data_IF_614976476089
#
_entry.id   IF_614976476089
#
_cell.length_a   1.000
_cell.length_b   1.000
_cell.length_c   1.000
_cell.angle_alpha   90.00
_cell.angle_beta   90.00
_cell.angle_gamma   90.00
#
_symmetry.space_group_name_H-M   'P 1'
#
loop_
_entity.id
_entity.type
_entity.pdbx_description
1 polymer ?
#
# COMPACT_ATOMS: atom_id res chain seq x y z
N UNK A 1 -15.82 -11.57 -12.24
CA UNK A 1 -14.61 -10.51 -12.76
C UNK A 1 -13.70 -11.74 -12.05
N UNK A 2 -12.78 -11.84 -13.27
CA UNK A 2 -11.71 -12.88 -13.08
C UNK A 2 -10.19 -12.10 -13.64
N UNK A 3 -9.05 -12.38 -13.05
CA UNK A 3 -7.71 -12.34 -13.11
C UNK A 3 -7.13 -13.59 -13.49
N UNK A 4 -6.00 -13.52 -14.65
CA UNK A 4 -5.42 -14.55 -15.32
C UNK A 4 -4.16 -13.76 -15.20
N UNK A 5 -3.08 -14.64 -14.68
CA UNK A 5 -1.63 -14.45 -15.08
C UNK A 5 -1.10 -15.14 -15.76
N UNK A 6 -0.84 -14.25 -17.27
CA UNK A 6 0.48 -15.24 -18.18
C UNK A 6 1.54 -15.00 -18.12
N UNK A 7 2.23 -15.69 -19.18
CA UNK A 7 3.97 -16.01 -18.90
C UNK A 7 4.06 -16.92 -20.57
N UNK A 8 5.47 -16.30 -21.15
CA UNK A 8 5.69 -16.88 -22.12
C UNK A 8 7.10 -17.48 -21.36
N UNK A 9 7.87 -18.33 -22.33
CA UNK A 9 8.80 -18.90 -21.79
C UNK A 9 9.74 -18.09 -23.09
N UNK A 10 9.04 -17.79 -24.55
CA UNK A 10 10.21 -16.97 -25.53
C UNK A 10 10.09 -15.77 -25.15
N UNK A 11 10.99 -14.83 -24.29
CA UNK A 11 10.71 -13.63 -24.70
C UNK A 11 10.26 -12.64 -26.04
N UNK A 12 10.63 -13.19 -27.45
CA UNK A 12 9.93 -12.83 -28.15
C UNK A 12 8.25 -12.61 -28.31
N UNK A 13 7.62 -13.59 -27.55
CA UNK A 13 6.30 -13.74 -27.63
C UNK A 13 5.72 -12.35 -26.48
N UNK A 14 5.02 -11.27 -26.60
CA UNK A 14 4.13 -10.72 -25.29
C UNK A 14 3.13 -11.95 -25.40
N UNK A 15 3.09 -12.54 -23.72
CA UNK A 15 1.94 -13.64 -23.27
C UNK A 15 0.84 -13.16 -23.15
N UNK A 16 0.62 -11.56 -22.79
CA UNK A 16 -0.77 -10.57 -22.89
C UNK A 16 -1.21 -10.58 -24.51
N UNK A 17 -0.84 -10.45 -24.98
CA UNK A 17 -0.83 -10.06 -26.46
C UNK A 17 -1.20 -11.05 -27.14
N UNK A 18 -0.82 -11.93 -26.86
CA UNK A 18 -0.97 -13.37 -27.33
C UNK A 18 -2.33 -14.13 -26.89
N UNK A 19 -2.29 -13.92 -25.37
CA UNK A 19 -3.92 -13.65 -25.30
C UNK A 19 -5.02 -13.39 -25.80
N UNK A 20 -4.95 -11.66 -25.76
CA UNK A 20 -5.86 -10.78 -26.27
C UNK A 20 -6.30 -10.71 -27.26
N UNK A 21 -5.45 -11.00 -28.31
CA UNK A 21 -5.73 -11.26 -29.50
C UNK A 21 -6.09 -9.23 -30.27
N UNK A 22 -6.09 -9.49 -31.73
CA UNK A 22 -6.18 -7.92 -32.24
C UNK A 22 -7.39 -6.86 -31.34
N UNK A 23 -7.24 -5.96 -31.18
CA UNK A 23 -8.04 -5.20 -30.59
C UNK A 23 -9.11 -5.61 -29.31
N UNK A 24 -8.36 -7.12 -28.83
CA UNK A 24 -9.07 -7.73 -27.89
C UNK A 24 -10.19 -8.91 -28.04
N UNK A 25 -10.24 -9.39 -29.27
CA UNK A 25 -10.82 -10.12 -29.97
C UNK A 25 -11.13 -11.28 -29.31
N UNK A 26 -10.57 -11.93 -29.42
CA UNK A 26 -10.04 -13.66 -28.35
C UNK A 26 -10.69 -13.41 -27.08
N UNK A 27 -10.44 -12.57 -26.09
CA UNK A 27 -10.74 -12.50 -24.67
C UNK A 27 -12.32 -11.42 -24.98
N UNK A 28 -12.58 -10.78 -25.50
CA UNK A 28 -14.03 -10.75 -25.67
C UNK A 28 -14.70 -11.97 -26.27
N UNK A 29 -14.19 -12.62 -27.24
CA UNK A 29 -15.45 -14.11 -27.16
C UNK A 29 -15.41 -14.78 -25.94
N UNK A 30 -14.58 -15.22 -25.09
CA UNK A 30 -14.55 -15.52 -24.11
C UNK A 30 -15.53 -14.98 -23.11
N UNK A 31 -15.00 -13.59 -22.95
CA UNK A 31 -16.01 -12.86 -22.23
C UNK A 31 -17.61 -13.05 -22.26
N UNK A 32 -18.32 -13.25 -23.26
CA UNK A 32 -19.41 -13.37 -23.70
C UNK A 32 -20.25 -14.70 -23.84
N UNK A 33 -18.90 -15.76 -23.48
CA UNK A 33 -19.57 -17.26 -23.66
C UNK A 33 -19.66 -17.32 -22.23
N UNK A 34 -18.54 -16.63 -21.47
CA UNK A 34 -19.21 -16.39 -19.87
C UNK A 34 -19.94 -15.22 -19.44
N UNK A 35 -21.07 -15.27 -20.22
CA UNK A 35 -22.23 -14.44 -19.72
C UNK A 35 -21.73 -12.99 -19.36
N UNK A 36 -21.05 -12.43 -20.26
CA UNK A 36 -20.28 -11.26 -20.07
C UNK A 36 -19.24 -10.75 -18.29
N UNK A 37 -18.92 -12.13 -17.96
CA UNK A 37 -17.62 -11.74 -17.16
C UNK A 37 -16.35 -11.35 -17.50
N UNK A 38 -16.43 -9.97 -16.49
CA UNK A 38 -14.97 -9.13 -16.92
C UNK A 38 -13.93 -10.05 -16.95
N UNK A 39 -13.22 -10.15 -17.59
CA UNK A 39 -11.95 -10.75 -17.73
C UNK A 39 -10.09 -10.01 -17.89
N UNK A 40 -9.41 -9.94 -16.34
CA UNK A 40 -8.57 -8.86 -16.54
C UNK A 40 -7.38 -10.08 -17.02
N UNK A 41 -6.35 -10.24 -17.84
CA UNK A 41 -5.39 -10.81 -18.38
C UNK A 41 -4.01 -10.28 -18.02
N UNK A 42 -2.99 -10.37 -17.41
CA UNK A 42 -2.11 -9.91 -17.01
C UNK A 42 -0.41 -10.69 -17.10
N UNK A 43 0.28 -9.91 -16.91
CA UNK A 43 1.79 -10.22 -17.18
C UNK A 43 1.94 -10.97 -16.03
N UNK A 44 2.60 -12.40 -15.64
CA UNK A 44 3.61 -12.86 -14.75
C UNK A 44 4.93 -12.57 -14.53
N UNK A 45 5.72 -11.92 -13.63
CA UNK A 45 6.87 -11.83 -13.03
C UNK A 45 7.43 -12.95 -12.14
N UNK A 46 8.12 -13.23 -12.16
CA UNK A 46 9.31 -14.08 -11.13
C UNK A 46 9.49 -12.93 -10.03
N UNK A 47 9.81 -11.62 -10.44
CA UNK A 47 9.64 -10.77 -9.34
C UNK A 47 8.20 -9.80 -8.95
N UNK A 48 8.12 -10.18 -7.70
CA UNK A 48 7.07 -10.07 -6.59
C UNK A 48 6.14 -9.31 -6.46
N UNK A 49 7.31 -8.11 -6.54
CA UNK A 49 6.67 -6.71 -6.74
C UNK A 49 6.44 -6.09 -7.95
N UNK A 50 6.92 -6.74 -9.10
CA UNK A 50 6.33 -6.51 -10.42
C UNK A 50 4.92 -7.22 -10.71
N UNK A 51 5.04 -8.57 -10.03
CA UNK A 51 3.54 -9.32 -10.44
C UNK A 51 2.65 -8.81 -9.27
N UNK A 52 2.94 -8.34 -8.22
CA UNK A 52 1.52 -7.70 -7.36
C UNK A 52 1.12 -6.58 -8.27
N UNK A 53 2.04 -5.45 -8.36
CA UNK A 53 1.89 -4.23 -9.08
C UNK A 53 1.17 -4.09 -10.66
N UNK A 54 1.46 -5.44 -11.32
CA UNK A 54 0.29 -5.97 -12.94
C UNK A 54 -0.76 -6.97 -12.14
N UNK A 55 -0.98 -7.42 -10.84
CA UNK A 55 -1.94 -7.38 -10.50
C UNK A 55 -3.00 -6.96 -10.65
N UNK A 56 -2.84 -5.35 -10.05
CA UNK A 56 -3.75 -4.32 -9.09
C UNK A 56 -4.34 -3.62 -10.46
N UNK A 57 -3.14 -4.01 -11.97
CA UNK A 57 -3.94 -3.05 -13.06
C UNK A 57 -6.03 -3.28 -13.19
N UNK A 58 -6.57 -2.34 -13.94
CA UNK A 58 -5.59 -1.28 -14.02
C UNK A 58 -4.99 0.13 -12.86
N UNK A 59 -5.30 -0.17 -12.28
CA UNK A 59 -4.72 0.64 -11.12
C UNK A 59 -3.12 0.81 -11.39
N UNK A 60 -2.60 2.50 -11.71
CA UNK A 60 -1.17 2.48 -11.43
C UNK A 60 -0.62 2.65 -9.78
N UNK A 61 0.27 1.99 -9.67
CA UNK A 61 0.83 1.61 -8.80
C UNK A 61 2.50 2.41 -8.33
N UNK A 62 2.51 3.50 -7.54
CA UNK A 62 3.61 4.04 -6.82
C UNK A 62 4.81 3.16 -6.59
N UNK A 63 4.51 2.31 -5.86
CA UNK A 63 5.80 1.62 -4.84
C UNK A 63 4.96 0.59 -4.64
N UNK A 64 5.81 -0.88 -4.55
CA UNK A 64 5.29 -2.15 -3.31
C UNK A 64 6.30 -2.47 -2.23
N UNK A 65 6.55 -2.40 -1.50
CA UNK A 65 7.35 -2.78 -0.10
C UNK A 65 6.62 -4.30 0.46
N UNK A 66 7.07 -5.27 0.26
CA UNK A 66 7.41 -7.27 0.55
C UNK A 66 7.56 -7.06 1.78
N UNK A 67 6.70 -7.61 2.82
CA UNK A 67 7.17 -7.86 4.08
C UNK A 67 7.41 -9.70 3.84
N UNK A 68 8.48 -10.55 3.85
CA UNK A 68 8.20 -12.31 2.89
C UNK A 68 8.25 -12.60 4.04
N UNK A 69 8.39 -13.13 5.40
CA UNK A 69 7.89 -13.66 6.48
C UNK A 69 6.69 -13.21 6.69
N UNK A 70 5.54 -12.16 6.36
CA UNK A 70 4.54 -12.62 6.64
C UNK A 70 3.55 -12.43 5.27
N UNK A 71 3.99 -12.55 3.92
CA UNK A 71 3.87 -12.86 2.74
C UNK A 71 2.83 -11.31 2.48
N UNK A 72 3.11 -10.71 2.97
CA UNK A 72 2.60 -8.90 3.13
C UNK A 72 3.15 -7.99 2.54
N UNK A 73 2.23 -7.34 1.10
CA UNK A 73 2.62 -6.56 0.72
C UNK A 73 1.68 -5.34 0.84
N UNK A 74 2.83 -4.15 0.60
CA UNK A 74 2.34 -2.81 1.35
C UNK A 74 2.45 -1.62 -0.22
N UNK A 75 1.08 -1.91 -0.83
CA UNK A 75 0.94 -1.17 -1.86
C UNK A 75 0.69 0.32 -1.77
N UNK A 76 1.95 1.10 -2.52
CA UNK A 76 1.86 2.87 -2.24
C UNK A 76 0.99 3.06 -3.73
N UNK A 77 0.36 3.98 -3.54
CA UNK A 77 -0.67 4.82 -5.12
C UNK A 77 -0.90 5.98 -4.75
N UNK A 78 -0.77 6.89 -5.78
CA UNK A 78 -1.35 8.06 -5.79
C UNK A 78 -3.14 8.10 -5.20
N UNK A 79 -3.66 9.60 -4.94
CA UNK A 79 -4.91 9.30 -4.39
C UNK A 79 -5.99 9.26 -5.07
N UNK A 80 -6.15 10.01 -6.36
CA UNK A 80 -6.96 9.13 -7.24
C UNK A 80 -6.82 7.68 -8.01
N UNK A 81 -5.74 6.99 -7.65
CA UNK A 81 -5.80 5.76 -7.75
C UNK A 81 -6.15 4.52 -6.87
N UNK A 82 -6.71 5.37 -5.75
CA UNK A 82 -6.89 4.24 -4.58
C UNK A 82 -8.23 3.66 -4.53
N UNK A 83 -9.49 4.43 -5.22
CA UNK A 83 -10.07 4.03 -5.32
C UNK A 83 -10.69 2.69 -6.60
N UNK A 84 -9.59 2.96 -7.20
CA UNK A 84 -9.27 1.95 -8.60
C UNK A 84 -8.80 0.68 -7.97
N UNK A 85 -7.52 0.97 -7.55
CA UNK A 85 -6.48 -0.19 -6.92
C UNK A 85 -7.39 -1.19 -6.03
N UNK A 86 -8.10 -0.72 -5.00
CA UNK A 86 -9.10 -1.36 -3.80
C UNK A 86 -10.03 -2.14 -4.91
N UNK A 87 -10.86 -1.15 -5.93
CA UNK A 87 -11.83 -1.84 -6.47
C UNK A 87 -13.71 -1.82 -5.79
N UNK A 88 -14.44 -1.84 -6.57
CA UNK A 88 -15.87 -1.50 -5.96
C UNK A 88 -16.08 -3.25 -4.96
N UNK A 89 -16.49 -2.70 -3.94
CA UNK A 89 -16.37 -3.81 -2.57
C UNK A 89 -14.79 -4.58 -2.48
N UNK A 90 -13.83 -4.05 -2.98
CA UNK A 90 -12.52 -4.55 -2.99
C UNK A 90 -12.26 -5.60 -3.82
N UNK A 91 -13.26 -5.84 -4.16
CA UNK A 91 -13.13 -6.96 -5.47
C UNK A 91 -11.75 -6.93 -6.12
N UNK A 92 -11.18 -6.00 -6.87
CA UNK A 92 -9.53 -5.47 -7.45
C UNK A 92 -8.40 -6.30 -6.69
N UNK A 93 -8.55 -5.69 -5.03
CA UNK A 93 -7.56 -6.42 -4.45
C UNK A 93 -7.48 -7.77 -3.74
N UNK A 94 -8.40 -8.15 -3.49
CA UNK A 94 -9.03 -9.99 -3.28
C UNK A 94 -8.77 -10.52 -4.38
N UNK A 95 -8.87 -10.44 -5.44
CA UNK A 95 -8.63 -10.72 -6.75
C UNK A 95 -6.61 -11.14 -7.29
N UNK A 96 -6.21 -9.83 -6.87
CA UNK A 96 -4.92 -9.66 -7.53
C UNK A 96 -4.68 -10.86 -5.78
N UNK A 97 -4.78 -10.72 -4.61
CA UNK A 97 -4.20 -11.05 -3.28
C UNK A 97 -4.61 -12.95 -3.58
N UNK A 98 -5.76 -12.97 -4.38
CA UNK A 98 -6.19 -14.39 -4.41
C UNK A 98 -5.04 -15.13 -5.52
N UNK A 99 -4.66 -14.08 -6.24
CA UNK A 99 -4.13 -14.55 -8.04
C UNK A 99 -2.43 -14.78 -7.58
N UNK A 100 -2.39 -13.50 -6.65
CA UNK A 100 -0.59 -13.36 -6.15
C UNK A 100 -0.40 -14.47 -4.88
N UNK A 101 -1.62 -14.44 -3.88
CA UNK A 101 -0.79 -15.62 -2.68
C UNK A 101 -0.53 -14.58 -1.32
N UNK A 102 -0.73 -13.15 -1.71
CA UNK A 102 -0.05 -12.17 -0.94
C UNK A 102 -1.27 -11.45 -0.06
N UNK A 103 -1.02 -11.11 1.21
CA UNK A 103 -1.57 -10.18 2.03
C UNK A 103 -1.29 -8.94 1.28
N UNK A 104 -2.53 -8.28 0.14
CA UNK A 104 -2.33 -6.77 -0.39
C UNK A 104 -2.89 -6.13 0.41
N UNK A 105 -2.15 -4.91 1.19
CA UNK A 105 -2.64 -3.73 2.09
C UNK A 105 -2.25 -2.53 1.07
N UNK A 106 -3.62 -1.83 0.83
CA UNK A 106 -2.93 -0.54 -0.38
C UNK A 106 -3.67 0.80 0.29
N UNK A 107 -2.59 1.64 0.31
CA UNK A 107 -2.56 3.04 0.86
C UNK A 107 -2.50 4.47 -0.01
N UNK A 108 -2.70 5.40 -0.05
CA UNK A 108 -2.45 6.53 -0.93
C UNK A 108 -1.22 7.65 -0.54
N UNK A 109 -0.40 8.21 -1.24
CA UNK A 109 0.26 8.34 -0.59
C UNK A 109 0.18 9.80 0.10
N UNK A 110 -0.99 10.26 -0.12
CA UNK A 110 -0.64 11.33 1.50
C UNK A 110 -1.81 11.00 2.68
N UNK A 111 -1.75 9.52 3.20
CA UNK A 111 -2.13 8.80 4.00
C UNK A 111 -0.82 8.11 4.83
N UNK A 112 0.79 8.08 3.73
CA UNK A 112 1.77 7.62 4.04
C UNK A 112 2.14 8.99 4.99
N UNK A 113 2.22 10.36 4.36
CA UNK A 113 2.48 11.36 4.36
C UNK A 113 1.64 12.07 5.73
N UNK A 114 0.88 11.67 6.11
CA UNK A 114 0.13 11.96 7.45
C UNK A 114 0.71 11.24 8.29
N UNK A 115 1.21 9.75 8.32
CA UNK A 115 1.41 8.75 9.07
C UNK A 115 3.21 9.24 9.51
N UNK A 116 3.53 10.23 8.37
CA UNK A 116 4.87 10.86 8.79
C UNK A 116 4.99 12.07 9.46
N UNK A 117 3.89 12.87 9.20
CA UNK A 117 3.81 14.03 9.46
C UNK A 117 3.24 14.12 11.63
N UNK A 118 3.97 13.25 12.00
CA UNK A 118 3.76 13.46 13.16
C UNK A 118 4.94 14.41 13.82
N UNK A 119 4.60 15.32 15.53
CA UNK A 119 5.28 16.33 15.67
C UNK A 119 6.76 15.88 16.22
N UNK A 120 7.82 16.41 15.67
CA UNK A 120 9.12 15.80 17.13
C UNK A 120 8.97 16.36 18.30
N UNK A 121 7.85 16.45 18.82
CA UNK A 121 7.62 16.77 19.95
C UNK A 121 7.16 15.54 20.59
N UNK A 122 6.37 14.64 19.94
CA UNK A 122 5.97 13.51 20.39
C UNK A 122 6.98 12.14 20.80
N UNK A 123 8.65 12.66 20.53
CA UNK A 123 9.68 11.56 20.32
C UNK A 123 10.11 11.75 21.89
N UNK A 124 10.35 10.28 22.20
CA UNK A 124 11.18 10.34 23.53
C UNK A 124 12.44 10.53 23.19
N UNK A 125 13.04 11.35 23.86
CA UNK A 125 14.52 12.31 24.07
C UNK A 125 14.27 13.26 23.92
N UNK A 126 13.03 13.88 22.95
CA UNK A 126 12.57 15.20 22.41
C UNK A 126 12.58 16.20 23.39
N UNK A 127 13.19 16.95 24.22
CA UNK A 127 13.32 18.00 25.19
C UNK A 127 13.00 19.15 24.51
N UNK A 128 12.34 20.42 25.60
CA UNK A 128 11.99 21.63 24.80
C UNK A 128 13.13 22.19 24.04
N UNK A 129 14.45 22.09 24.71
CA UNK A 129 15.64 22.60 23.73
C UNK A 129 16.24 21.73 22.46
N UNK A 130 15.92 20.44 22.44
CA UNK A 130 16.08 19.50 21.28
C UNK A 130 15.39 19.82 20.57
N UNK A 131 13.78 19.98 20.98
CA UNK A 131 12.97 20.54 19.61
C UNK A 131 12.85 21.41 19.21
N UNK A 132 13.47 22.52 19.94
CA UNK A 132 14.02 24.26 19.12
C UNK A 132 14.75 23.97 18.13
N UNK A 133 16.15 22.99 19.05
CA UNK A 133 17.41 22.82 17.87
C UNK A 133 16.92 22.20 16.34
N UNK A 134 15.98 21.16 16.27
CA UNK A 134 15.47 20.37 15.26
C UNK A 134 14.63 21.17 14.08
N UNK A 135 13.76 21.76 15.01
CA UNK A 135 12.90 23.09 14.53
C UNK A 135 14.04 24.12 13.68
N UNK A 136 14.73 24.67 13.92
CA UNK A 136 15.87 25.31 13.87
C UNK A 136 16.70 24.39 12.52
N UNK A 137 16.96 23.46 12.84
CA UNK A 137 17.79 22.65 11.56
C UNK A 137 16.67 22.09 10.03
N UNK A 138 15.73 22.91 10.39
CA UNK A 138 14.44 22.62 9.67
C UNK A 138 13.80 21.04 9.58
N UNK A 139 13.79 19.99 10.92
CA UNK A 139 13.06 19.10 11.07
C UNK A 139 12.25 19.08 12.07
N UNK A 140 10.87 19.21 11.75
CA UNK A 140 9.49 19.36 12.12
C UNK A 140 8.32 18.12 12.49
N UNK A 141 9.07 16.98 11.28
CA UNK A 141 8.20 15.89 11.41
C UNK A 141 8.69 14.55 11.87
N UNK A 142 8.51 13.83 12.48
CA UNK A 142 9.02 12.45 12.50
C UNK A 142 9.64 11.88 11.21
N UNK A 143 8.68 11.91 10.01
CA UNK A 143 9.08 11.96 8.78
C UNK A 143 10.45 12.52 8.28
N UNK A 144 10.57 13.45 8.46
CA UNK A 144 12.03 14.40 8.23
C UNK A 144 13.07 13.55 9.10
N UNK A 145 13.23 13.13 10.69
CA UNK A 145 14.09 12.59 10.98
C UNK A 145 14.42 10.67 10.51
N UNK A 146 13.28 10.26 10.23
CA UNK A 146 13.49 8.74 9.54
C UNK A 146 14.14 8.73 8.38
N UNK A 147 14.84 9.81 8.03
CA UNK A 147 15.59 10.08 6.41
C UNK A 147 16.65 10.49 6.99
N UNK A 148 16.95 10.58 8.45
CA UNK A 148 18.88 10.95 8.21
C UNK A 148 19.13 9.80 9.38
N UNK A 149 20.41 10.10 8.82
CA UNK A 149 21.31 8.93 9.34
C UNK A 149 21.90 9.50 10.84
N UNK A 150 22.28 8.52 11.69
CA UNK A 150 23.37 9.44 13.14
C UNK A 150 24.06 10.14 13.41
N UNK A 151 24.67 9.68 11.80
CA UNK A 151 25.89 11.21 11.72
C UNK A 151 25.13 12.43 11.81
N UNK A 152 24.12 12.71 10.93
CA UNK A 152 23.51 13.78 10.58
C UNK A 152 22.51 14.05 11.74
N UNK A 153 21.98 13.60 12.78
CA UNK A 153 21.11 14.20 14.08
C UNK A 153 22.26 14.55 14.94
N UNK A 154 23.46 13.92 15.30
CA UNK A 154 24.54 14.18 15.75
C UNK A 154 25.33 15.78 15.53
N UNK A 155 25.23 16.13 14.45
CA UNK A 155 25.64 17.22 13.91
C UNK A 155 24.67 18.68 14.10
N UNK A 156 23.41 18.24 14.92
CA UNK A 156 22.61 19.41 15.33
C UNK A 156 22.96 19.69 16.41
N UNK A 157 23.05 21.06 16.97
CA UNK A 157 23.53 21.57 17.66
C UNK A 157 23.19 21.07 19.18
N UNK A 158 23.28 20.55 20.12
CA UNK A 158 22.60 20.37 21.56
C UNK A 158 22.04 18.75 21.52
N UNK A 159 22.22 17.95 20.40
CA UNK A 159 22.23 16.02 20.16
C UNK A 159 23.39 15.06 20.19
N UNK A 160 23.45 15.11 21.34
CA UNK A 160 24.85 13.87 21.76
C UNK A 160 24.37 12.33 21.10
N UNK A 161 25.05 11.46 20.82
CA UNK A 161 25.21 10.13 19.97
C UNK A 161 23.73 9.46 20.77
N UNK A 162 23.97 9.71 22.02
CA UNK A 162 22.76 8.60 22.84
C UNK A 162 21.35 9.18 22.75
N UNK A 163 21.71 10.70 22.90
CA UNK A 163 19.91 11.59 22.17
C UNK A 163 19.65 11.22 20.78
N UNK A 164 20.38 11.12 19.97
CA UNK A 164 19.99 11.09 18.13
C UNK A 164 19.64 9.29 18.53
N UNK A 165 20.37 8.75 19.06
CA UNK A 165 19.91 7.30 19.00
C UNK A 165 18.53 6.94 19.52
N UNK A 166 18.51 7.18 20.68
CA UNK A 166 16.87 7.62 21.02
C UNK A 166 15.56 8.16 20.82
N UNK A 167 16.07 9.25 19.37
CA UNK A 167 15.19 9.47 19.00
C UNK A 167 14.75 8.53 17.45
N UNK A 168 15.98 7.95 16.91
CA UNK A 168 15.76 7.24 15.90
C UNK A 168 14.68 5.74 16.21
N UNK A 169 15.25 5.32 17.27
CA UNK A 169 14.31 4.53 18.08
C UNK A 169 12.64 4.75 18.29
N UNK A 170 12.47 6.02 18.83
CA UNK A 170 11.41 6.48 19.18
C UNK A 170 10.46 7.36 18.23
N UNK A 171 11.20 7.00 16.97
CA UNK A 171 10.64 7.90 15.51
C UNK A 171 10.20 6.05 14.96
N UNK A 172 10.80 5.78 14.56
CA UNK A 172 10.36 4.27 14.27
C UNK A 172 9.16 3.32 15.01
N UNK A 173 9.83 3.33 16.46
CA UNK A 173 8.33 2.66 17.25
C UNK A 173 7.17 3.19 16.95
N UNK A 174 7.00 4.90 17.44
CA UNK A 174 5.87 5.77 17.30
C UNK A 174 5.25 5.22 15.65
N UNK A 175 5.82 5.49 14.28
CA UNK A 175 5.65 5.52 13.20
C UNK A 175 4.70 4.05 13.59
N UNK A 176 5.90 3.05 14.01
CA UNK A 176 4.84 1.67 13.65
C UNK A 176 3.63 1.57 14.72
N UNK A 177 3.32 2.04 15.68
CA UNK A 177 2.24 2.41 16.51
C UNK A 177 1.22 2.91 15.88
N UNK A 178 1.68 3.91 15.19
CA UNK A 178 0.65 4.84 14.27
C UNK A 178 -0.15 4.11 13.21
N UNK A 179 0.91 3.49 12.07
CA UNK A 179 0.44 1.94 11.59
C UNK A 179 -0.46 1.51 11.77
N UNK A 180 0.22 0.85 13.13
CA UNK A 180 -0.99 -0.02 13.55
C UNK A 180 -2.27 -0.20 14.15
N UNK A 181 -2.56 1.44 14.78
CA UNK A 181 -3.53 1.88 14.90
C UNK A 181 -4.73 2.79 14.08
N UNK A 182 -4.03 3.06 12.81
CA UNK A 182 -4.82 3.05 11.88
C UNK A 182 -5.13 1.93 10.97
N UNK A 183 -4.62 0.77 11.39
CA UNK A 183 -4.83 0.01 10.67
C UNK A 183 -6.06 -0.72 11.27
N UNK A 184 -6.16 -0.54 12.99
CA UNK A 184 -7.24 -1.18 13.26
C UNK A 184 -8.35 -0.22 13.30
N UNK A 185 -8.18 0.71 13.45
CA UNK A 185 -9.44 1.99 13.12
C UNK A 185 -10.24 1.03 11.78
N UNK A 186 -9.42 0.77 10.91
CA UNK A 186 -10.05 1.09 9.72
C UNK A 186 -10.34 -0.37 9.61
N UNK A 187 -10.41 -1.82 10.17
CA UNK A 187 -10.60 -2.72 10.25
C UNK A 187 -11.57 -2.90 11.10
N UNK A 188 -11.89 -2.19 12.17
CA UNK A 188 -13.03 -1.98 12.67
C UNK A 188 -13.80 -1.58 12.03
N UNK A 189 -14.06 0.03 11.30
CA UNK A 189 -14.79 0.84 10.62
C UNK A 189 -15.71 -0.42 9.43
N UNK A 190 -14.75 -0.90 8.52
CA UNK A 190 -15.24 -2.05 7.82
C UNK A 190 -15.97 -3.51 7.86
N UNK A 191 -15.93 -3.53 9.38
CA UNK A 191 -17.03 -4.38 9.69
C UNK A 191 -18.08 -3.97 10.54
N UNK A 192 -17.82 -3.00 10.78
CA UNK A 192 -19.14 -2.35 11.11
C UNK A 192 -20.20 -1.91 10.03
N UNK A 193 -19.24 -1.23 8.70
CA UNK A 193 -20.15 -1.36 7.55
C UNK A 193 -20.77 -2.20 6.76
N UNK A 194 -19.94 -3.18 6.83
CA UNK A 194 -20.12 -4.55 6.32
C UNK A 194 -21.39 -5.41 7.27
N UNK A 195 -21.25 -4.86 8.37
CA UNK A 195 -22.97 -5.22 9.30
C UNK A 195 -23.79 -4.89 8.51
N UNK A 196 -23.34 -3.06 8.63
CA UNK A 196 -24.60 -2.31 8.39
C UNK A 196 -25.58 -2.74 6.54
N UNK A 197 -24.27 -3.15 5.71
CA UNK A 197 -25.17 -3.31 4.92
C UNK A 197 -25.52 -4.78 4.77
N UNK A 198 -25.50 -6.12 6.01
CA UNK A 198 -26.08 -6.95 5.63
C UNK A 198 -27.51 -7.12 6.37
N UNK A 199 -27.93 -5.78 7.39
CA UNK A 199 -28.92 -5.79 7.78
C UNK A 199 -29.76 -4.82 6.91
N UNK A 200 -29.44 -3.63 5.74
CA UNK A 200 -30.32 -3.21 5.14
C UNK A 200 -30.56 -3.97 3.82
N UNK A 201 -29.78 -5.22 3.90
CA UNK A 201 -30.12 -6.39 2.60
C UNK A 201 -31.40 -6.89 2.86
N UNK A 202 -31.21 -7.81 4.56
CA UNK A 202 -32.59 -8.20 5.10
C UNK A 202 -33.69 -7.30 5.09
N UNK A 203 -33.62 -5.76 4.95
CA UNK A 203 -34.68 -5.23 5.28
C UNK A 203 -35.15 -4.70 4.00
N UNK A 204 -34.65 -4.99 2.75
CA UNK A 204 -35.12 -4.69 1.59
C UNK A 204 -35.69 -6.24 0.31
N UNK A 205 -35.38 -6.94 1.23
CA UNK A 205 -35.87 -8.53 0.90
C UNK A 205 -37.54 -8.85 1.71
N UNK A 206 -37.61 -8.15 2.68
CA UNK A 206 -38.82 -8.26 3.20
C UNK A 206 -40.10 -7.33 2.66
#
# INVERSE_FOLDING_TARGET
>A
RSKIAVYSKDDKVDPVGACVGMRGQRVKNIVRELGGEKIDIIRWSVNTSEFISSSLSPAEISSVKLNEAEKRAEVIVVDDQLSLAIGKKGQNVRLAAKLTGWNIDIRSKSEIEKLRDIAVSELDGVGPKTEKALKKAGFKTTGDIAKLDLKELTKVEGIGKKTAEKILKSAKVLMEQKVHEVRDKKNRQRKEENKQAEKKKGEAEE
#
